data_IF_928105101692
#
_entry.id   IF_928105101692
#
_cell.length_a   1.000
_cell.length_b   1.000
_cell.length_c   1.000
_cell.angle_alpha   90.00
_cell.angle_beta   90.00
_cell.angle_gamma   90.00
#
_symmetry.space_group_name_H-M   'P 1'
#
loop_
_entity.id
_entity.type
_entity.pdbx_description
1 polymer ?
#
# COMPACT_ATOMS: atom_id res chain seq x y z
N UNK A 1 7.00 -21.79 -1.82
CA UNK A 1 6.66 -21.56 -1.79
C UNK A 1 5.09 -20.90 -2.28
N UNK A 2 5.05 -20.51 -2.21
CA UNK A 2 3.95 -20.26 -2.61
C UNK A 2 3.57 -19.24 -2.00
N UNK A 3 3.93 -19.08 -1.46
CA UNK A 3 3.80 -17.48 -1.25
C UNK A 3 3.66 -16.60 -2.79
N UNK A 4 4.34 -16.76 -3.40
CA UNK A 4 4.14 -16.31 -5.19
C UNK A 4 3.13 -16.91 -5.65
N UNK A 5 2.17 -17.90 -5.17
CA UNK A 5 0.88 -17.52 -5.62
C UNK A 5 -0.01 -17.12 -5.24
N UNK A 6 -0.20 -16.80 -3.81
CA UNK A 6 -1.08 -16.24 -2.90
C UNK A 6 -1.00 -14.43 -3.92
N UNK A 7 0.23 -14.43 -3.80
CA UNK A 7 0.79 -12.45 -4.58
C UNK A 7 0.10 -12.76 -5.85
N UNK A 8 0.27 -13.61 -6.31
CA UNK A 8 0.05 -13.25 -7.75
C UNK A 8 -1.52 -13.06 -8.11
N UNK A 9 -2.52 -13.94 -7.09
CA UNK A 9 -4.09 -13.81 -7.14
C UNK A 9 -4.41 -12.33 -6.71
N UNK A 10 -3.45 -12.19 -5.91
CA UNK A 10 -3.83 -10.21 -5.31
C UNK A 10 -3.16 -9.26 -6.13
N UNK A 11 -2.23 -9.76 -6.57
CA UNK A 11 -1.76 -8.77 -7.70
C UNK A 11 -2.50 -7.91 -8.59
N UNK A 12 -2.44 -6.18 -8.23
CA UNK A 12 -3.56 -6.32 -9.53
C UNK A 12 -3.17 -5.11 -10.07
N UNK A 13 -1.29 -4.87 -9.97
CA UNK A 13 0.27 -4.01 -11.00
C UNK A 13 0.21 -2.87 -10.46
N UNK A 14 -0.93 -2.55 -9.47
CA UNK A 14 -0.68 -1.20 -9.27
C UNK A 14 -0.40 -1.10 -7.40
N UNK A 15 0.30 -0.47 -6.56
CA UNK A 15 0.33 -0.10 -5.24
C UNK A 15 0.07 1.79 -5.03
N UNK A 16 -0.81 1.83 -3.68
CA UNK A 16 -0.73 2.87 -3.00
C UNK A 16 0.03 3.42 -2.51
N UNK A 17 0.96 4.09 -2.72
CA UNK A 17 2.15 4.54 -2.12
C UNK A 17 2.17 6.03 -1.09
N UNK A 18 1.91 5.70 0.54
CA UNK A 18 2.33 6.67 0.92
C UNK A 18 3.50 6.72 1.36
N UNK A 19 3.99 8.31 0.96
CA UNK A 19 5.21 8.56 1.40
C UNK A 19 5.56 9.12 2.27
N UNK A 20 6.21 9.24 3.50
CA UNK A 20 7.11 9.60 4.40
C UNK A 20 6.91 11.11 4.62
N UNK A 21 6.28 12.07 4.68
CA UNK A 21 6.71 13.63 5.38
C UNK A 21 7.98 14.20 5.88
N UNK A 22 8.83 13.12 6.46
CA UNK A 22 10.13 13.59 7.60
C UNK A 22 11.21 12.65 7.20
N UNK A 23 10.65 11.58 6.76
CA UNK A 23 11.89 10.28 6.11
C UNK A 23 12.20 10.08 4.75
N UNK A 24 13.14 10.72 4.20
CA UNK A 24 12.73 10.64 2.91
C UNK A 24 13.42 9.15 2.69
N UNK A 25 13.19 8.85 1.31
CA UNK A 25 12.94 7.53 1.48
C UNK A 25 12.24 6.52 1.76
N UNK A 26 11.48 6.74 3.11
CA UNK A 26 10.44 6.11 3.51
C UNK A 26 9.12 6.47 2.92
N UNK A 27 8.13 5.01 2.82
CA UNK A 27 6.78 4.97 2.38
C UNK A 27 6.54 4.00 2.86
N UNK A 28 5.46 3.85 2.73
CA UNK A 28 4.13 2.58 2.84
C UNK A 28 3.66 2.13 1.12
N UNK A 29 3.41 0.99 1.01
CA UNK A 29 2.59 0.80 0.00
C UNK A 29 2.14 -0.34 0.02
N UNK A 30 1.04 -0.24 -0.75
CA UNK A 30 -0.11 -1.72 -0.47
C UNK A 30 -0.47 -1.76 -1.70
N UNK A 31 -1.07 -3.02 -2.14
CA UNK A 31 -1.49 -2.97 -3.09
C UNK A 31 -2.75 -2.86 -3.35
N UNK A 32 -3.31 -2.33 -4.77
CA UNK A 32 -4.23 -1.57 -4.94
C UNK A 32 -4.71 -1.82 -6.45
N UNK A 33 -5.99 -1.53 -6.82
CA UNK A 33 -6.51 -1.09 -8.13
C UNK A 33 -5.97 0.28 -8.83
N UNK A 34 -6.75 0.20 -9.71
CA UNK A 34 -5.93 1.28 -10.46
C UNK A 34 -6.72 2.45 -10.29
N UNK A 35 -7.65 2.39 -9.51
CA UNK A 35 -8.67 3.87 -8.30
C UNK A 35 -8.08 3.85 -7.64
N UNK A 36 -6.90 2.87 -7.12
CA UNK A 36 -6.62 3.47 -5.37
C UNK A 36 -7.22 2.74 -4.17
N UNK A 37 -7.85 1.34 -5.07
CA UNK A 37 -8.77 0.63 -4.07
C UNK A 37 -8.01 -0.24 -3.41
N UNK A 38 -8.02 -0.65 -2.01
CA UNK A 38 -6.86 -1.40 -1.20
C UNK A 38 -7.87 -2.20 -1.09
N UNK A 39 -7.77 -4.18 -0.77
CA UNK A 39 -8.67 -4.67 -0.68
C UNK A 39 -8.50 -5.30 1.00
N UNK A 40 -8.94 -4.66 1.87
CA UNK A 40 -8.17 -4.89 2.95
C UNK A 40 -8.58 -6.20 3.55
N UNK A 41 -9.88 -6.95 2.96
CA UNK A 41 -9.82 -8.29 3.39
C UNK A 41 -8.20 -9.05 2.86
N UNK A 42 -7.37 -8.97 1.74
CA UNK A 42 -6.53 -9.37 1.45
C UNK A 42 -5.34 -9.03 2.45
N UNK A 43 -5.25 -7.86 2.65
CA UNK A 43 -4.08 -7.85 4.05
C UNK A 43 -3.94 -8.51 5.20
N UNK A 44 -2.72 -9.01 5.19
CA UNK A 44 -2.17 -9.23 7.24
C UNK A 44 -3.12 -8.38 8.17
N UNK A 45 -2.88 -9.23 8.97
CA UNK A 45 -3.55 -7.98 10.03
C UNK A 45 -2.54 -7.06 10.50
N UNK A 46 -1.38 -7.31 10.37
CA UNK A 46 -0.31 -6.12 10.31
C UNK A 46 -0.20 -5.30 9.41
N UNK A 47 -0.17 -5.49 8.18
CA UNK A 47 -0.67 -4.57 6.74
C UNK A 47 -2.18 -3.65 7.32
N UNK A 48 -3.11 -4.56 7.62
CA UNK A 48 -4.41 -3.87 7.49
C UNK A 48 -3.91 -2.40 8.84
N UNK A 49 -3.54 -2.78 9.59
CA UNK A 49 -2.96 -1.57 10.74
C UNK A 49 -2.29 -0.49 10.42
N UNK A 50 -1.08 -1.22 9.24
CA UNK A 50 -0.17 -0.22 8.73
C UNK A 50 -0.97 0.94 8.20
N UNK A 51 -2.25 0.27 7.00
CA UNK A 51 -2.70 0.65 6.07
C UNK A 51 -3.66 1.86 6.49
N UNK A 52 -4.07 1.52 8.02
CA UNK A 52 -5.35 2.32 8.23
C UNK A 52 -4.74 3.61 9.25
N UNK A 53 -3.70 3.10 9.63
CA UNK A 53 -2.81 3.96 10.78
C UNK A 53 -2.08 5.34 9.37
N UNK A 54 -1.71 4.95 8.57
CA UNK A 54 -1.03 5.52 7.40
C UNK A 54 -2.20 6.32 6.93
N UNK A 55 -3.64 5.96 6.50
CA UNK A 55 -4.48 6.84 6.39
C UNK A 55 -5.07 8.20 7.43
N UNK A 56 -4.56 8.01 8.94
CA UNK A 56 -5.32 8.63 10.03
C UNK A 56 -4.60 10.02 9.95
N UNK A 57 -3.11 9.91 9.55
CA UNK A 57 -1.78 10.59 9.26
C UNK A 57 -1.61 11.41 8.19
N UNK A 58 -2.18 10.80 7.13
CA UNK A 58 -2.25 11.85 5.90
C UNK A 58 -2.19 13.59 5.90
N UNK A 59 -1.25 14.14 5.38
CA UNK A 59 -0.91 15.32 5.88
C UNK A 59 -0.08 15.71 7.14
N UNK A 60 0.07 14.74 8.13
CA UNK A 60 0.83 14.94 8.78
C UNK A 60 2.05 14.24 9.13
N UNK A 61 1.99 12.93 8.90
CA UNK A 61 3.41 12.12 8.85
C UNK A 61 3.54 11.59 7.09
N UNK A 62 2.39 11.39 6.92
CA UNK A 62 2.56 10.93 4.99
C UNK A 62 2.07 11.71 4.52
N UNK A 63 2.41 11.91 3.24
CA UNK A 63 1.83 13.18 1.91
C UNK A 63 0.45 12.15 1.96
N UNK A 64 -0.74 12.89 0.78
CA UNK A 64 -1.09 12.22 0.80
C UNK A 64 -0.72 11.13 -0.74
N UNK A 65 -1.42 9.63 -0.44
CA UNK A 65 -0.83 8.92 -1.38
C UNK A 65 -1.54 8.55 -2.56
N UNK A 66 -0.47 7.90 -3.65
CA UNK A 66 -0.52 7.95 -4.82
C UNK A 66 -0.65 6.72 -5.52
N UNK A 67 -1.09 6.58 -6.53
CA UNK A 67 -0.95 5.20 -7.10
C UNK A 67 -0.35 4.98 -7.86
N UNK A 68 0.86 3.98 -8.23
CA UNK A 68 1.84 3.54 -9.16
C UNK A 68 1.69 2.63 -9.71
N UNK A 69 2.05 2.53 -11.12
CA UNK A 69 2.02 1.19 -11.82
C UNK A 69 3.31 -0.05 -11.01
N UNK A 70 2.84 -1.12 -10.36
CA UNK A 70 3.66 -1.93 -9.64
C UNK A 70 4.32 -2.78 -11.15
N UNK A 71 5.53 -2.18 -11.09
CA UNK A 71 6.71 -2.49 -12.30
C UNK A 71 8.07 -3.88 -11.60
N UNK A 72 7.39 -5.34 -12.31
CA UNK A 72 8.60 -6.07 -11.92
C UNK A 72 9.06 -7.12 -13.62
#
# INVERSE_FOLDING_TARGET
>A
MNIQATQARQATGYVLRFQSLFAEGRALAFECDAGGHVDLDSLSERAKLNYLYARTVIGRDYATPSVERSIH
#
